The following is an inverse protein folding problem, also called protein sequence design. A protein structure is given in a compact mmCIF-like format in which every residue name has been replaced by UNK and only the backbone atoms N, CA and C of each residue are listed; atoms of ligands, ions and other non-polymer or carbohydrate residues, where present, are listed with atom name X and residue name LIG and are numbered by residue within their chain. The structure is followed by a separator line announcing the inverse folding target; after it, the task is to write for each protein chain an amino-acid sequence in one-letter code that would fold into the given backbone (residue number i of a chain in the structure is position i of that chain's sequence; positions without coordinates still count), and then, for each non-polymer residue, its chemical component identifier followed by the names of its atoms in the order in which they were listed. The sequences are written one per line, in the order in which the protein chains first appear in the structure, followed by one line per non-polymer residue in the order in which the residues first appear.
data_IF_686987039115
#
_entry.id   IF_686987039115
#
_cell.length_a   1.000
_cell.length_b   1.000
_cell.length_c   1.000
_cell.angle_alpha   90.00
_cell.angle_beta   90.00
_cell.angle_gamma   90.00
#
_symmetry.space_group_name_H-M   'P 1'
#
loop_
_entity.id
_entity.type
_entity.pdbx_description
1 polymer ?
#
# COMPACT_ATOMS: atom_id res chain seq x y z
N UNK A 1 -33.05 12.74 -19.05
CA UNK A 1 -32.90 11.68 -20.39
C UNK A 1 -33.62 10.50 -20.85
N UNK A 2 -32.67 9.52 -20.32
CA UNK A 2 -33.59 8.41 -20.91
C UNK A 2 -35.01 7.90 -19.71
N UNK A 3 -34.75 8.32 -18.65
CA UNK A 3 -36.24 8.43 -17.74
C UNK A 3 -37.44 9.16 -18.35
N UNK A 4 -37.34 9.96 -19.15
CA UNK A 4 -37.88 11.37 -19.31
C UNK A 4 -38.21 11.37 -21.30
N UNK A 5 -37.87 10.25 -21.52
CA UNK A 5 -38.27 10.48 -22.80
C UNK A 5 -38.96 9.32 -23.27
N UNK A 6 -39.91 8.55 -22.62
CA UNK A 6 -40.63 7.34 -22.64
C UNK A 6 -40.17 6.40 -23.30
N UNK A 7 -39.11 6.46 -24.36
CA UNK A 7 -38.71 5.11 -24.95
C UNK A 7 -37.94 4.08 -24.10
N UNK A 8 -38.23 4.22 -22.91
CA UNK A 8 -38.09 2.84 -21.73
C UNK A 8 -39.21 3.07 -20.88
N UNK A 9 -39.53 2.04 -20.37
CA UNK A 9 -40.53 2.09 -19.04
C UNK A 9 -39.60 2.04 -17.82
N UNK A 10 -39.98 2.59 -16.81
CA UNK A 10 -39.34 2.54 -15.83
C UNK A 10 -38.69 1.44 -15.21
N UNK A 11 -39.07 0.38 -15.37
CA UNK A 11 -38.44 -0.84 -15.18
C UNK A 11 -37.30 -1.59 -15.80
N UNK A 12 -37.38 -0.84 -17.18
CA UNK A 12 -36.12 -1.10 -18.04
C UNK A 12 -34.87 -0.10 -17.49
N UNK A 13 -35.27 0.89 -16.96
CA UNK A 13 -33.92 1.96 -16.69
C UNK A 13 -33.83 1.71 -15.36
N UNK A 14 -34.29 0.92 -14.78
CA UNK A 14 -33.75 0.62 -13.30
C UNK A 14 -33.29 -0.64 -13.50
N UNK A 15 -33.59 -1.86 -14.84
CA UNK A 15 -32.84 -2.78 -15.00
C UNK A 15 -31.16 -2.17 -15.97
N UNK A 16 -31.48 -0.67 -16.45
CA UNK A 16 -30.46 -0.48 -17.16
C UNK A 16 -29.18 0.09 -15.82
N UNK A 17 -29.95 0.83 -14.81
CA UNK A 17 -28.57 1.51 -14.30
C UNK A 17 -28.33 1.32 -12.05
N UNK A 18 -29.71 0.08 -12.37
CA UNK A 18 -29.43 -1.04 -10.53
C UNK A 18 -29.84 0.08 -10.04
N UNK A 19 -28.42 0.38 -8.70
CA UNK A 19 -28.04 1.50 -8.06
C UNK A 19 -27.04 2.30 -8.17
N UNK A 20 -27.25 2.67 -9.84
CA UNK A 20 -26.41 4.27 -10.25
C UNK A 20 -25.69 5.19 -9.00
N UNK A 21 -27.22 5.69 -8.50
CA UNK A 21 -27.35 6.45 -7.46
C UNK A 21 -26.52 6.19 -6.34
N UNK A 22 -26.31 4.66 -5.43
CA UNK A 22 -25.61 4.48 -4.52
C UNK A 22 -24.43 4.15 -4.87
N UNK A 23 -23.79 3.94 -6.30
CA UNK A 23 -22.32 4.04 -6.45
C UNK A 23 -21.54 5.46 -6.33
N UNK A 24 -22.53 6.44 -7.00
CA UNK A 24 -22.24 7.97 -7.15
C UNK A 24 -21.76 8.02 -5.63
N UNK A 25 -22.93 7.74 -4.80
CA UNK A 25 -22.60 8.15 -3.39
C UNK A 25 -21.29 7.46 -2.67
N UNK A 26 -21.08 6.29 -2.58
CA UNK A 26 -19.66 5.32 -1.92
C UNK A 26 -18.66 6.19 -2.47
N UNK A 27 -18.15 6.15 -4.07
CA UNK A 27 -17.32 6.52 -4.57
C UNK A 27 -16.63 8.90 -4.48
N UNK A 28 -18.20 9.22 -4.00
CA UNK A 28 -18.12 10.54 -3.55
C UNK A 28 -17.04 10.74 -2.07
N UNK A 29 -17.64 9.86 -1.99
CA UNK A 29 -17.11 9.92 -0.64
C UNK A 29 -15.67 9.12 0.05
N UNK A 30 -15.15 8.09 -0.39
CA UNK A 30 -14.03 7.88 -0.97
C UNK A 30 -13.22 9.20 -1.48
N UNK A 31 -13.97 9.77 -2.73
CA UNK A 31 -12.82 10.73 -3.28
C UNK A 31 -12.72 11.92 -2.89
N UNK A 32 -13.94 11.91 -1.85
CA UNK A 32 -13.72 13.60 -0.48
C UNK A 32 -12.52 13.10 0.37
N UNK A 33 -12.81 12.13 0.92
CA UNK A 33 -11.45 11.67 1.61
C UNK A 33 -10.24 12.08 1.10
N UNK A 34 -9.79 10.89 0.06
CA UNK A 34 -8.58 11.20 -0.58
C UNK A 34 -8.08 12.54 -1.30
N UNK A 35 -9.21 13.49 -1.31
CA UNK A 35 -8.86 15.09 -1.51
C UNK A 35 -8.53 15.33 -0.41
N UNK A 36 -9.00 15.81 0.92
CA UNK A 36 -8.75 15.71 2.09
C UNK A 36 -7.30 15.66 2.45
N UNK A 37 -7.32 14.40 2.52
CA UNK A 37 -5.80 13.77 2.27
C UNK A 37 -4.51 14.29 1.73
N UNK A 38 -4.65 14.18 0.19
CA UNK A 38 -3.91 15.45 -0.34
C UNK A 38 -3.66 17.14 -0.11
N UNK A 39 -5.18 17.84 -0.02
CA UNK A 39 -4.46 18.91 0.94
C UNK A 39 -3.91 19.04 1.92
N UNK A 40 -3.92 18.46 2.85
CA UNK A 40 -3.22 18.09 4.19
C UNK A 40 -2.13 17.79 3.85
N UNK A 41 -1.71 16.68 3.08
CA UNK A 41 0.02 16.67 2.66
C UNK A 41 0.46 17.85 1.89
N UNK A 42 -0.32 18.19 1.54
CA UNK A 42 0.35 19.53 0.61
C UNK A 42 0.74 19.70 -0.90
N UNK A 43 0.81 20.66 -1.89
CA UNK A 43 0.98 20.28 -3.20
C UNK A 43 1.66 19.87 -3.99
N UNK A 44 2.88 19.62 -3.43
CA UNK A 44 4.37 19.23 -3.57
C UNK A 44 4.94 18.29 -2.77
N UNK A 45 4.13 18.08 -1.54
CA UNK A 45 4.48 17.00 -0.81
C UNK A 45 4.23 15.88 -1.51
N UNK A 46 4.97 14.63 -0.88
CA UNK A 46 4.29 12.89 -0.87
C UNK A 46 3.14 12.94 0.28
N UNK A 47 2.54 12.38 0.07
CA UNK A 47 1.43 11.30 0.94
C UNK A 47 1.74 10.50 1.76
N UNK A 48 2.26 10.24 3.17
CA UNK A 48 3.07 9.71 4.38
C UNK A 48 1.56 8.80 4.33
N UNK A 49 1.05 8.49 4.06
CA UNK A 49 -0.62 7.64 4.38
C UNK A 49 -1.52 7.50 3.76
N UNK A 50 -1.92 6.49 3.00
CA UNK A 50 -3.04 6.40 2.28
C UNK A 50 -4.01 5.11 2.59
N UNK A 51 -3.26 4.30 2.90
CA UNK A 51 -3.88 2.84 3.27
C UNK A 51 -5.11 2.79 4.24
N UNK A 52 -5.10 3.62 5.49
CA UNK A 52 -6.00 3.97 6.15
C UNK A 52 -7.34 4.14 6.00
N UNK A 53 -7.51 5.67 4.65
CA UNK A 53 -8.55 5.78 4.10
C UNK A 53 -9.25 4.48 3.16
N UNK A 54 -8.05 3.80 2.59
CA UNK A 54 -8.45 3.15 1.76
C UNK A 54 -9.54 1.50 2.37
N UNK A 55 -9.04 0.79 3.80
CA UNK A 55 -9.31 0.27 4.80
C UNK A 55 -10.37 0.44 4.89
N UNK A 56 -10.63 2.02 5.29
CA UNK A 56 -11.84 2.93 5.95
C UNK A 56 -12.98 2.38 4.87
N UNK A 57 -13.14 2.90 3.99
CA UNK A 57 -14.00 3.26 2.57
C UNK A 57 -13.86 2.01 2.22
N UNK A 58 -13.04 0.91 1.39
CA UNK A 58 -13.79 -0.06 0.44
C UNK A 58 -14.62 -1.24 1.29
N UNK A 59 -15.13 -1.24 3.20
CA UNK A 59 -16.03 -2.43 3.09
C UNK A 59 -17.59 -1.32 2.84
N UNK A 60 -17.32 0.16 2.75
CA UNK A 60 -18.39 0.65 1.76
C UNK A 60 -19.07 0.32 0.23
N UNK A 61 -18.10 -0.06 -0.04
CA UNK A 61 -18.04 -0.29 -1.60
C UNK A 61 -18.95 -1.85 -2.13
N UNK A 62 -19.76 -2.19 -0.86
CA UNK A 62 -21.10 -2.79 -1.15
C UNK A 62 -21.69 -3.12 -2.39
N UNK A 63 -22.58 -1.75 -2.57
CA UNK A 63 -22.74 -1.19 -4.00
C UNK A 63 -22.76 -2.15 -5.45
N UNK A 64 -21.57 -1.81 -5.42
CA UNK A 64 -20.60 -2.47 -6.79
C UNK A 64 -21.18 -4.45 -6.80
N UNK A 65 -21.06 -4.93 -5.49
CA UNK A 65 -21.59 -6.41 -5.93
C UNK A 65 -23.22 -6.40 -6.56
N UNK A 66 -23.99 -5.61 -6.09
CA UNK A 66 -25.92 -5.06 -6.52
C UNK A 66 -25.48 -5.00 -7.87
N UNK A 67 -24.43 -3.80 -8.30
CA UNK A 67 -24.64 -3.32 -9.64
C UNK A 67 -24.05 -4.31 -10.63
N UNK A 68 -22.76 -4.85 -10.33
CA UNK A 68 -22.22 -5.50 -11.29
C UNK A 68 -22.53 -7.29 -11.47
N UNK A 69 -23.71 -7.82 -10.39
CA UNK A 69 -24.61 -9.20 -10.51
C UNK A 69 -25.85 -8.35 -11.60
N UNK A 70 -26.39 -7.58 -12.15
CA UNK A 70 -27.10 -7.21 -12.74
C UNK A 70 -26.47 -6.27 -14.38
N UNK A 71 -25.35 -5.73 -13.99
CA UNK A 71 -24.86 -5.04 -15.52
C UNK A 71 -24.72 -5.84 -16.83
N UNK A 72 -25.09 -7.23 -16.89
CA UNK A 72 -24.94 -7.44 -18.14
C UNK A 72 -26.01 -7.69 -18.99
N UNK A 73 -27.30 -7.90 -17.81
CA UNK A 73 -29.06 -7.71 -18.22
C UNK A 73 -28.84 -6.44 -18.50
N UNK A 74 -29.02 -5.29 -18.02
CA UNK A 74 -28.60 -4.06 -18.80
C UNK A 74 -28.53 -3.59 -19.86
N UNK A 75 -27.20 -4.08 -19.88
CA UNK A 75 -25.99 -4.18 -21.17
C UNK A 75 -26.76 -4.92 -22.31
N UNK A 76 -27.24 -6.20 -22.22
CA UNK A 76 -28.25 -6.99 -23.31
C UNK A 76 -29.42 -6.35 -24.06
N UNK A 77 -29.99 -5.81 -22.85
CA UNK A 77 -31.31 -4.48 -23.12
C UNK A 77 -30.90 -3.40 -23.49
N UNK A 78 -29.86 -2.70 -23.17
CA UNK A 78 -29.46 -1.70 -23.91
C UNK A 78 -29.09 -2.33 -25.90
N UNK A 79 -28.65 -3.24 -25.93
CA UNK A 79 -27.97 -4.02 -27.16
C UNK A 79 -29.34 -4.16 -28.07
N UNK A 80 -30.65 -4.92 -27.30
CA UNK A 80 -31.93 -5.60 -28.15
C UNK A 80 -32.59 -4.00 -28.35
N UNK A 81 -32.61 -3.15 -27.31
CA UNK A 81 -33.30 -2.05 -28.27
C UNK A 81 -32.62 -1.13 -28.84
N UNK A 82 -31.33 -0.69 -29.21
CA UNK A 82 -30.60 -0.54 -29.90
C UNK A 82 -31.19 -1.00 -31.72
N UNK A 83 -30.91 -2.46 -31.71
CA UNK A 83 -31.16 -3.77 -32.48
C UNK A 83 -32.77 -3.18 -33.17
N UNK A 84 -33.65 -3.35 -32.23
CA UNK A 84 -35.24 -3.02 -32.68
C UNK A 84 -35.95 -1.73 -32.53
N UNK A 85 -35.38 -0.65 -32.02
CA UNK A 85 -36.27 0.76 -32.26
C UNK A 85 -35.35 1.51 -32.52
N UNK A 86 -35.31 2.65 -34.01
CA UNK A 86 -34.23 2.96 -34.86
C UNK A 86 -34.49 4.62 -33.62
N UNK A 87 -35.84 4.56 -33.16
CA UNK A 87 -35.79 5.89 -31.94
C UNK A 87 -34.71 5.76 -30.91
N UNK A 88 -34.97 5.02 -29.86
CA UNK A 88 -33.81 4.62 -29.15
C UNK A 88 -32.11 4.67 -29.56
N UNK A 89 -32.08 4.38 -30.58
CA UNK A 89 -30.73 3.87 -31.14
C UNK A 89 -30.32 5.53 -31.24
N UNK A 90 -30.90 6.15 -32.16
CA UNK A 90 -31.05 7.85 -32.48
C UNK A 90 -30.76 8.24 -31.08
N UNK A 91 -31.61 8.17 -30.34
CA UNK A 91 -31.56 8.95 -29.36
C UNK A 91 -30.33 8.77 -28.04
N UNK A 92 -29.91 7.40 -28.12
CA UNK A 92 -28.32 7.39 -27.18
C UNK A 92 -27.38 7.87 -27.64
N UNK A 93 -27.66 7.45 -29.62
CA UNK A 93 -25.99 8.14 -30.33
C UNK A 93 -26.40 9.57 -30.13
N UNK A 94 -27.46 10.51 -30.21
CA UNK A 94 -27.32 12.26 -30.19
C UNK A 94 -26.92 12.44 -28.30
N UNK A 95 -27.58 11.50 -27.76
CA UNK A 95 -26.67 11.36 -26.26
C UNK A 95 -25.16 11.35 -25.98
N UNK A 96 -25.07 10.14 -26.55
CA UNK A 96 -22.87 10.50 -26.80
C UNK A 96 -22.39 11.22 -27.68
N UNK A 97 -23.03 12.19 -28.38
CA UNK A 97 -22.74 13.30 -29.09
C UNK A 97 -21.98 14.08 -28.48
N UNK A 98 -22.66 14.36 -26.79
CA UNK A 98 -21.88 15.03 -25.67
C UNK A 98 -20.16 15.39 -25.19
N UNK A 99 -19.64 16.40 -25.49
CA UNK A 99 -18.34 16.55 -25.81
C UNK A 99 -17.63 16.06 -24.17
N UNK A 100 -18.24 15.74 -23.46
CA UNK A 100 -18.11 15.29 -22.13
C UNK A 100 -17.84 13.57 -22.16
N UNK A 101 -18.97 13.02 -23.09
CA UNK A 101 -18.66 11.34 -23.48
C UNK A 101 -17.14 11.15 -24.02
N UNK A 102 -16.70 12.08 -24.79
CA UNK A 102 -15.26 11.86 -25.60
C UNK A 102 -15.80 10.48 -26.35
N UNK A 103 -16.98 10.63 -26.97
CA UNK A 103 -17.05 9.73 -28.54
C UNK A 103 -17.61 8.30 -28.38
N UNK A 104 -17.49 8.18 -26.62
CA UNK A 104 -17.88 6.62 -25.72
C UNK A 104 -19.09 6.50 -25.85
N UNK A 105 -19.89 5.35 -26.36
CA UNK A 105 -21.24 5.00 -25.97
C UNK A 105 -21.72 4.57 -24.78
N UNK A 106 -22.81 4.77 -24.55
CA UNK A 106 -23.27 4.45 -23.26
C UNK A 106 -23.18 2.63 -22.76
N UNK A 107 -23.14 1.98 -23.29
CA UNK A 107 -22.85 0.33 -23.05
C UNK A 107 -21.36 0.63 -22.39
N UNK A 108 -20.05 1.24 -23.10
CA UNK A 108 -19.21 1.28 -22.13
C UNK A 108 -19.17 2.41 -21.24
N UNK A 109 -19.81 3.03 -21.22
CA UNK A 109 -19.47 3.47 -19.05
C UNK A 109 -20.36 2.77 -18.68
N UNK A 110 -21.51 1.92 -18.66
CA UNK A 110 -21.83 1.01 -17.81
C UNK A 110 -21.04 -0.20 -17.48
N UNK A 111 -19.88 -0.11 -18.08
CA UNK A 111 -19.07 -1.07 -17.80
C UNK A 111 -17.94 -0.69 -16.47
N UNK A 112 -18.01 0.68 -16.85
CA UNK A 112 -16.79 1.16 -15.52
C UNK A 112 -16.59 0.80 -14.34
N UNK A 113 -18.09 0.85 -13.27
CA UNK A 113 -18.05 0.15 -12.08
C UNK A 113 -17.15 -1.25 -11.81
N UNK A 114 -17.47 -2.42 -13.11
CA UNK A 114 -16.35 -3.18 -12.66
C UNK A 114 -15.44 -3.08 -13.04
N UNK A 115 -14.63 -2.33 -14.36
CA UNK A 115 -13.28 -1.94 -14.51
C UNK A 115 -12.55 -1.32 -13.15
N UNK A 116 -13.61 -0.21 -12.27
CA UNK A 116 -13.36 0.36 -11.10
C UNK A 116 -12.96 -0.52 -9.95
N UNK A 117 -13.27 -1.88 -9.59
CA UNK A 117 -13.82 -2.40 -8.16
C UNK A 117 -12.65 -3.49 -8.78
N UNK A 118 -11.98 -3.84 -9.89
CA UNK A 118 -10.98 -4.54 -10.41
C UNK A 118 -9.68 -4.12 -10.62
N UNK A 119 -9.67 -2.59 -10.66
CA UNK A 119 -8.25 -2.31 -10.75
C UNK A 119 -8.05 -1.63 -8.94
N UNK A 120 -9.06 -1.90 -8.57
CA UNK A 120 -7.98 -1.32 -7.25
C UNK A 120 -7.11 -2.16 -6.48
N UNK A 121 -7.23 -3.41 -6.59
CA UNK A 121 -5.92 -4.25 -6.15
C UNK A 121 -4.87 -4.42 -6.69
N UNK A 122 -5.49 -3.88 -8.32
CA UNK A 122 -3.93 -3.74 -9.15
C UNK A 122 -3.04 -2.17 -8.66
N UNK A 123 -4.17 -1.25 -8.38
CA UNK A 123 -3.60 -0.23 -8.14
C UNK A 123 -2.83 -0.23 -6.91
N UNK A 124 -3.84 -1.00 -5.85
CA UNK A 124 -2.71 -0.77 -4.31
C UNK A 124 -1.95 -1.70 -4.05
N UNK A 125 -1.89 -2.97 -5.36
CA UNK A 125 -0.44 -3.97 -5.42
C UNK A 125 0.65 -3.44 -5.81
N UNK A 126 0.42 -2.61 -7.14
CA UNK A 126 1.35 -2.02 -8.14
C UNK A 126 2.46 -0.84 -7.34
N UNK A 127 1.34 -0.25 -6.27
CA UNK A 127 2.30 0.93 -5.66
C UNK A 127 3.03 0.67 -4.15
N UNK A 128 3.99 -0.55 -4.21
CA UNK A 128 4.29 -0.78 -2.63
C UNK A 128 6.07 -0.13 -2.91
N UNK A 129 5.66 1.39 -3.12
CA UNK A 129 6.95 2.36 -3.09
C UNK A 129 7.46 2.32 -1.47
N UNK A 130 8.33 1.47 -0.89
CA UNK A 130 8.86 1.11 0.31
C UNK A 130 9.42 2.73 0.86
N UNK A 131 9.62 3.64 0.59
CA UNK A 131 9.41 5.23 1.78
C UNK A 131 8.56 5.42 2.55
N UNK A 132 7.91 5.14 3.05
CA UNK A 132 7.37 4.99 4.02
C UNK A 132 7.60 5.10 5.57
N UNK A 133 6.77 5.88 6.44
CA UNK A 133 7.35 5.81 7.60
C UNK A 133 6.77 4.66 8.32
N UNK A 134 7.69 3.90 9.10
CA UNK A 134 6.90 2.86 9.68
C UNK A 134 6.20 3.14 11.37
N UNK A 135 5.38 2.28 11.82
CA UNK A 135 4.80 2.49 12.61
C UNK A 135 5.87 3.03 13.53
N UNK A 136 7.01 2.06 14.17
CA UNK A 136 7.38 2.67 15.49
C UNK A 136 8.92 2.78 14.95
N UNK A 137 10.03 2.69 13.96
CA UNK A 137 11.06 2.94 14.01
C UNK A 137 11.65 3.98 12.81
N UNK A 138 10.63 4.52 12.79
CA UNK A 138 10.64 6.07 11.45
C UNK A 138 10.89 5.21 10.38
N UNK A 139 11.65 5.98 9.10
CA UNK A 139 11.32 5.92 8.11
C UNK A 139 12.08 4.29 7.51
N UNK A 140 11.43 3.44 6.56
CA UNK A 140 11.69 2.38 6.33
C UNK A 140 13.25 2.30 5.62
N UNK A 141 14.11 1.25 6.11
CA UNK A 141 15.53 1.84 5.48
C UNK A 141 15.65 0.02 4.85
N UNK A 142 16.09 -0.01 4.06
CA UNK A 142 16.19 -1.32 3.10
C UNK A 142 17.72 -1.79 3.67
N UNK A 143 17.89 -3.09 3.86
CA UNK A 143 18.57 -3.60 5.16
C UNK A 143 19.67 -4.59 4.13
N UNK A 144 19.07 -5.69 3.36
CA UNK A 144 19.49 -6.87 2.25
C UNK A 144 18.36 -7.19 1.54
N UNK A 145 19.17 -7.99 0.50
CA UNK A 145 18.30 -8.38 -0.69
C UNK A 145 19.24 -9.82 -1.26
N UNK A 146 18.75 -10.66 -1.61
CA UNK A 146 19.21 -11.75 -2.19
C UNK A 146 18.53 -13.10 -2.66
N UNK A 147 18.62 -13.71 -3.63
CA UNK A 147 18.13 -15.06 -4.04
C UNK A 147 17.88 -16.06 -2.23
N UNK A 148 16.75 -16.54 -2.20
CA UNK A 148 16.61 -17.43 -1.48
C UNK A 148 15.03 -19.00 -1.99
N UNK A 149 15.74 -19.66 -1.31
CA UNK A 149 15.24 -20.94 -1.62
C UNK A 149 14.46 -21.83 -0.59
N UNK A 150 13.19 -22.29 -0.80
CA UNK A 150 12.47 -22.82 -0.19
C UNK A 150 12.99 -24.23 0.02
N UNK A 151 13.42 -25.43 1.39
CA UNK A 151 14.43 -26.08 1.40
C UNK A 151 13.51 -27.11 0.66
N UNK A 152 12.66 -27.03 1.27
CA UNK A 152 11.60 -28.53 0.59
C UNK A 152 11.47 -28.64 -0.49
N UNK A 153 10.60 -27.59 -1.60
CA UNK A 153 10.62 -27.62 -3.00
C UNK A 153 11.61 -26.73 -3.63
N UNK A 154 12.69 -26.78 -3.22
CA UNK A 154 13.69 -25.73 -3.71
C UNK A 154 13.09 -24.57 -4.77
N UNK A 155 11.73 -23.97 -4.70
CA UNK A 155 11.10 -22.51 -5.12
C UNK A 155 12.21 -21.75 -5.03
N UNK A 156 12.82 -20.83 -5.86
CA UNK A 156 13.21 -19.58 -6.03
C UNK A 156 12.64 -18.85 -5.51
N UNK A 157 13.28 -17.86 -4.82
CA UNK A 157 12.25 -16.64 -4.08
C UNK A 157 13.35 -15.31 -4.51
N UNK A 158 12.99 -14.58 -4.19
CA UNK A 158 14.04 -13.19 -4.16
C UNK A 158 13.08 -12.63 -2.97
N UNK A 159 14.74 -12.29 -2.01
CA UNK A 159 14.06 -11.84 -0.57
C UNK A 159 14.13 -10.52 -0.73
N UNK A 160 13.79 -9.29 0.06
CA UNK A 160 14.19 -8.30 0.25
C UNK A 160 13.67 -7.86 1.67
N UNK A 161 14.92 -7.30 2.47
CA UNK A 161 14.92 -7.27 4.30
C UNK A 161 14.96 -5.48 3.99
N UNK A 162 14.02 -5.06 5.17
CA UNK A 162 13.34 -3.47 5.76
C UNK A 162 13.45 -3.57 7.12
N UNK A 163 13.85 -2.80 7.56
CA UNK A 163 14.11 -2.50 8.90
C UNK A 163 12.52 -3.09 9.88
N UNK A 164 11.57 -2.96 9.00
CA UNK A 164 10.33 -3.42 9.96
C UNK A 164 9.59 -5.01 9.09
N UNK A 165 9.90 -5.15 8.10
CA UNK A 165 9.51 -6.60 7.38
C UNK A 165 10.61 -7.24 6.70
N UNK A 166 10.54 -8.44 6.44
CA UNK A 166 10.96 -9.31 5.22
C UNK A 166 10.03 -9.73 4.04
N UNK A 167 10.05 -8.90 3.33
CA UNK A 167 9.44 -9.30 2.14
C UNK A 167 9.99 -10.49 1.27
N UNK A 168 8.97 -11.51 0.60
CA UNK A 168 9.29 -12.35 -0.16
C UNK A 168 8.60 -12.52 -1.75
N UNK A 169 9.28 -12.55 -3.04
CA UNK A 169 9.05 -12.52 -4.08
C UNK A 169 8.95 -13.42 -4.76
N UNK A 170 8.22 -14.06 -5.67
CA UNK A 170 8.75 -14.61 -7.39
C UNK A 170 8.96 -13.11 -8.40
N UNK A 171 9.88 -14.10 -8.78
CA UNK A 171 10.19 -13.16 -10.28
C UNK A 171 9.44 -13.65 -11.28
N UNK A 172 8.94 -12.81 -11.91
CA UNK A 172 7.73 -13.11 -13.01
C UNK A 172 9.12 -13.01 -14.37
N UNK A 173 9.51 -13.70 -15.11
CA UNK A 173 10.19 -13.39 -16.50
C UNK A 173 8.99 -13.55 -17.64
N UNK A 174 9.20 -12.25 -18.17
CA UNK A 174 8.71 -12.48 -19.88
C UNK A 174 9.49 -13.55 -20.26
N UNK A 175 8.10 -14.30 -21.15
CA UNK A 175 8.60 -15.13 -21.77
C UNK A 175 10.21 -14.96 -22.98
N UNK A 176 11.17 -15.36 -22.92
CA UNK A 176 12.42 -15.17 -23.24
C UNK A 176 13.35 -14.71 -23.48
N UNK A 177 13.49 -14.42 -21.79
CA UNK A 177 14.84 -13.60 -20.85
C UNK A 177 15.13 -14.95 -20.42
N UNK A 178 16.67 -15.06 -21.25
CA UNK A 178 17.67 -15.79 -20.83
C UNK A 178 18.81 -15.28 -19.56
N UNK A 179 18.50 -14.37 -19.06
CA UNK A 179 20.07 -12.91 -18.60
C UNK A 179 20.40 -13.25 -16.77
N UNK A 180 21.05 -13.14 -16.44
CA UNK A 180 21.28 -13.31 -15.47
C UNK A 180 21.27 -12.11 -14.94
N UNK A 181 19.93 -11.60 -14.61
CA UNK A 181 19.42 -10.11 -14.52
C UNK A 181 19.89 -9.31 -13.16
N UNK A 182 20.65 -8.32 -13.25
CA UNK A 182 21.04 -7.65 -11.87
C UNK A 182 19.60 -6.65 -11.40
N UNK A 183 18.98 -6.91 -10.41
CA UNK A 183 17.84 -6.39 -9.50
C UNK A 183 17.49 -5.09 -9.27
N UNK A 184 19.27 -3.94 -9.64
CA UNK A 184 18.56 -2.89 -9.42
C UNK A 184 19.48 -2.40 -10.72
N UNK A 185 19.03 -2.33 -11.84
CA UNK A 185 19.43 -1.89 -13.25
C UNK A 185 18.52 -1.65 -13.78
N UNK A 186 18.84 -0.28 -14.05
CA UNK A 186 17.97 0.65 -15.05
C UNK A 186 17.40 -0.27 -16.21
N UNK A 187 18.09 -0.76 -16.97
CA UNK A 187 17.69 -1.46 -17.70
C UNK A 187 17.06 -3.48 -17.75
N UNK A 188 16.50 -3.74 -16.15
CA UNK A 188 16.26 -4.68 -16.03
C UNK A 188 14.64 -4.60 -16.00
N UNK A 189 13.60 -5.41 -16.89
CA UNK A 189 12.24 -5.30 -16.77
C UNK A 189 11.67 -6.53 -15.63
N UNK A 190 12.35 -7.05 -15.09
CA UNK A 190 11.97 -8.02 -13.58
C UNK A 190 10.68 -7.44 -12.76
N UNK A 191 9.70 -8.42 -13.41
CA UNK A 191 8.35 -7.85 -12.63
C UNK A 191 8.68 -9.26 -11.43
N UNK A 192 8.42 -8.16 -10.14
CA UNK A 192 8.43 -9.49 -8.57
C UNK A 192 6.81 -9.51 -8.26
N UNK A 193 6.61 -10.41 -8.30
CA UNK A 193 5.17 -10.73 -7.15
C UNK A 193 5.54 -11.13 -5.83
N UNK A 194 4.72 -10.92 -5.33
CA UNK A 194 4.73 -11.03 -3.77
C UNK A 194 4.42 -12.14 -3.92
N UNK A 195 5.28 -13.43 -3.13
CA UNK A 195 4.83 -14.86 -3.06
C UNK A 195 3.57 -15.02 -1.67
N UNK A 196 3.94 -13.87 -0.43
CA UNK A 196 3.09 -14.51 0.87
C UNK A 196 3.05 -12.91 1.05
N UNK A 197 2.51 -12.40 2.22
CA UNK A 197 2.11 -10.79 2.77
C UNK A 197 3.63 -11.19 4.03
N UNK A 198 3.84 -10.09 3.83
CA UNK A 198 5.10 -9.57 4.72
C UNK A 198 5.74 -10.21 5.98
N UNK A 199 6.08 -10.54 6.30
CA UNK A 199 6.90 -10.91 7.55
C UNK A 199 7.65 -9.86 8.49
N UNK A 200 6.69 -9.62 9.65
CA UNK A 200 7.17 -8.47 10.36
C UNK A 200 8.02 -8.55 11.21
N UNK A 201 8.78 -8.09 11.74
CA UNK A 201 9.99 -8.64 12.50
C UNK A 201 9.94 -8.51 13.53
N UNK A 202 8.60 -7.59 14.27
CA UNK A 202 8.12 -7.64 15.54
C UNK A 202 8.21 -9.20 16.28
N UNK A 203 7.49 -9.86 15.44
CA UNK A 203 6.97 -11.34 16.15
C UNK A 203 8.04 -12.57 15.07
N UNK A 204 8.93 -12.15 14.49
CA UNK A 204 10.11 -12.67 14.36
C UNK A 204 10.57 -13.86 15.26
N UNK A 205 11.19 -14.91 14.95
CA UNK A 205 12.32 -15.99 15.72
C UNK A 205 13.06 -16.91 14.57
N UNK A 206 14.69 -16.42 14.54
CA UNK A 206 15.29 -16.70 13.52
C UNK A 206 16.29 -18.09 14.25
N UNK A 207 16.31 -19.33 13.85
CA UNK A 207 16.67 -20.54 14.19
C UNK A 207 17.70 -20.88 13.19
N UNK A 208 18.87 -21.36 13.71
CA UNK A 208 19.71 -22.23 12.91
C UNK A 208 19.48 -23.52 12.71
N UNK A 209 19.60 -24.51 11.88
CA UNK A 209 19.12 -25.98 12.15
C UNK A 209 20.15 -26.32 13.32
N UNK A 210 19.33 -27.56 14.19
CA UNK A 210 20.00 -28.48 14.70
C UNK A 210 21.76 -28.68 15.01
N UNK A 211 22.18 -28.75 13.76
CA UNK A 211 23.37 -28.95 13.29
C UNK A 211 23.76 -28.12 12.35
N UNK A 212 24.52 -26.67 12.70
CA UNK A 212 24.90 -25.46 12.28
C UNK A 212 25.84 -25.69 11.28
N UNK A 213 26.99 -26.66 11.90
CA UNK A 213 28.24 -27.21 10.85
C UNK A 213 27.62 -27.96 9.64
N UNK A 214 26.49 -28.65 9.22
CA UNK A 214 25.93 -29.13 7.79
C UNK A 214 26.21 -28.18 6.77
N UNK A 215 26.62 -28.93 5.26
CA UNK A 215 27.00 -28.11 4.30
C UNK A 215 26.06 -27.56 3.69
N UNK A 216 24.78 -27.55 4.07
CA UNK A 216 23.37 -27.11 3.38
C UNK A 216 23.28 -25.44 4.40
N UNK A 217 23.14 -24.40 3.27
CA UNK A 217 23.03 -23.19 3.99
C UNK A 217 21.55 -22.75 4.19
N UNK A 218 21.04 -23.44 5.41
CA UNK A 218 19.58 -23.41 5.27
C UNK A 218 19.48 -22.69 6.33
N UNK A 219 17.87 -22.13 7.12
CA UNK A 219 17.90 -21.65 8.13
C UNK A 219 16.34 -21.41 8.15
N UNK A 220 15.70 -21.16 9.55
CA UNK A 220 14.34 -20.99 9.77
C UNK A 220 13.94 -19.96 10.06
N UNK A 221 13.09 -19.18 9.73
CA UNK A 221 11.78 -18.06 10.47
C UNK A 221 11.09 -18.73 10.73
N UNK A 222 10.45 -18.41 12.28
CA UNK A 222 9.54 -18.86 12.71
C UNK A 222 8.11 -17.07 13.16
N UNK A 223 7.45 -16.52 12.35
CA UNK A 223 6.37 -16.01 12.50
C UNK A 223 5.03 -16.02 13.01
N UNK A 224 4.38 -15.89 14.28
CA UNK A 224 3.31 -16.03 14.77
C UNK A 224 3.37 -18.25 14.54
N UNK A 225 2.04 -18.52 13.84
CA UNK A 225 1.77 -19.81 13.70
C UNK A 225 2.84 -20.52 12.79
N UNK A 226 3.49 -20.14 12.08
CA UNK A 226 4.08 -20.17 10.55
C UNK A 226 5.40 -20.61 10.76
N UNK A 227 6.13 -21.69 10.20
CA UNK A 227 7.46 -21.87 9.74
C UNK A 227 8.14 -21.92 8.78
N UNK A 228 9.21 -21.07 8.22
CA UNK A 228 9.63 -20.60 6.91
C UNK A 228 11.02 -21.27 7.18
N UNK A 229 11.49 -22.46 6.12
CA UNK A 229 12.58 -23.17 5.94
C UNK A 229 13.09 -22.48 4.51
N UNK A 230 13.95 -21.86 4.87
CA UNK A 230 14.66 -20.97 3.97
C UNK A 230 16.30 -21.53 3.72
N UNK A 231 16.65 -21.69 2.36
CA UNK A 231 18.08 -21.93 1.80
C UNK A 231 18.79 -20.64 1.09
N UNK A 232 19.75 -20.37 1.48
CA UNK A 232 20.83 -19.29 0.90
C UNK A 232 21.44 -19.71 -0.16
N UNK A 233 22.32 -18.98 -0.81
CA UNK A 233 23.13 -19.40 -2.26
C UNK A 233 24.37 -19.46 -1.20
N UNK A 234 24.67 -19.34 -0.18
CA UNK A 234 26.00 -20.19 0.10
C UNK A 234 26.36 -19.91 2.16
N UNK A 235 27.19 -20.28 2.67
CA UNK A 235 27.22 -20.35 4.12
C UNK A 235 27.12 -18.82 4.78
N UNK A 236 27.71 -18.21 3.94
CA UNK A 236 28.17 -16.48 4.21
C UNK A 236 27.08 -15.68 4.00
N UNK A 237 25.80 -16.25 2.93
CA UNK A 237 24.45 -15.32 3.00
C UNK A 237 23.42 -15.84 3.69
N UNK A 238 23.55 -17.01 4.34
CA UNK A 238 22.90 -17.70 5.26
C UNK A 238 23.31 -17.09 6.44
N UNK A 239 24.33 -17.00 6.67
CA UNK A 239 25.03 -15.82 8.22
C UNK A 239 24.43 -14.21 8.29
N UNK A 240 24.46 -14.17 6.76
CA UNK A 240 24.10 -12.30 6.76
C UNK A 240 22.41 -12.50 6.76
N UNK A 241 21.71 -13.03 6.34
CA UNK A 241 20.34 -13.29 6.92
C UNK A 241 20.51 -13.38 8.22
N UNK A 242 20.66 -14.33 8.66
CA UNK A 242 20.29 -14.12 10.24
C UNK A 242 20.47 -13.25 11.09
N UNK A 243 22.06 -13.25 10.79
CA UNK A 243 22.11 -11.54 12.02
C UNK A 243 21.65 -10.54 11.40
N UNK A 244 21.34 -10.07 10.60
CA UNK A 244 20.23 -8.86 9.96
C UNK A 244 19.10 -8.87 10.42
N UNK A 245 18.35 -9.89 10.66
CA UNK A 245 17.13 -10.57 10.37
C UNK A 245 16.91 -10.52 12.11
N UNK A 246 17.97 -11.31 12.94
CA UNK A 246 17.78 -10.94 14.45
C UNK A 246 17.98 -9.38 14.75
N UNK A 247 19.28 -8.61 14.41
CA UNK A 247 19.52 -7.51 14.63
C UNK A 247 18.30 -6.34 14.08
N UNK A 248 17.79 -6.37 13.30
CA UNK A 248 17.10 -5.87 12.78
C UNK A 248 15.21 -6.18 13.19
N UNK A 249 15.26 -7.33 14.29
CA UNK A 249 14.01 -8.04 14.94
C UNK A 249 14.41 -7.58 16.59
N UNK A 250 15.00 -7.36 16.98
CA UNK A 250 15.45 -6.71 18.10
C UNK A 250 15.52 -5.36 18.49
N UNK A 251 16.18 -4.50 17.78
CA UNK A 251 16.05 -3.23 17.39
C UNK A 251 14.67 -3.14 17.55
N UNK A 252 13.75 -3.94 16.64
CA UNK A 252 12.16 -3.38 16.47
C UNK A 252 11.32 -3.32 17.78
N UNK A 253 11.83 -4.61 18.68
CA UNK A 253 11.12 -5.11 20.08
C UNK A 253 11.67 -4.12 21.01
N UNK A 254 12.76 -3.82 21.10
CA UNK A 254 13.25 -3.10 21.75
C UNK A 254 13.26 -1.62 22.07
N UNK A 255 12.29 -0.92 20.73
CA UNK A 255 12.11 0.20 20.05
C UNK A 255 10.25 0.42 20.57
N UNK A 256 9.57 -0.60 20.16
CA UNK A 256 8.24 -0.79 20.43
C UNK A 256 7.89 -1.06 21.78
N UNK A 257 9.00 -1.54 22.94
CA UNK A 257 9.04 -1.68 23.95
C UNK A 257 9.35 -0.28 25.14
N UNK A 258 10.71 0.16 24.66
CA UNK A 258 10.01 1.80 24.99
C UNK A 258 9.64 2.62 24.65
N UNK A 259 8.66 2.62 23.54
CA UNK A 259 7.34 3.52 23.36
C UNK A 259 6.13 3.19 24.22
N UNK A 260 5.75 2.02 24.31
CA UNK A 260 5.03 1.49 25.34
C UNK A 260 5.17 1.86 26.87
N UNK A 261 6.28 1.52 27.11
CA UNK A 261 6.81 2.27 28.69
C UNK A 261 6.90 3.57 28.73
N UNK A 262 7.63 4.27 27.83
CA UNK A 262 6.66 5.73 27.73
C UNK A 262 5.65 6.15 28.06
N UNK A 263 4.96 5.37 26.92
CA UNK A 263 3.10 5.58 26.82
C UNK A 263 2.48 5.41 28.57
N UNK A 264 2.79 4.02 29.11
CA UNK A 264 2.59 3.99 30.46
C UNK A 264 2.78 4.80 31.27
N UNK A 265 4.30 5.27 31.24
CA UNK A 265 4.72 6.27 32.08
C UNK A 265 3.92 7.85 32.36
N UNK A 266 3.58 8.29 31.03
CA UNK A 266 3.15 9.21 30.74
C UNK A 266 1.35 9.35 31.17
N UNK A 267 0.91 7.90 31.02
CA UNK A 267 -0.68 7.89 32.11
C UNK A 267 -0.76 7.53 33.30
N UNK A 268 0.63 6.90 33.64
CA UNK A 268 0.49 6.88 35.54
C UNK A 268 1.02 8.06 35.61
N UNK A 269 1.74 8.99 35.23
CA UNK A 269 1.77 10.56 35.51
C UNK A 269 0.67 11.51 35.30
N UNK A 270 -0.69 10.79 35.70
CA UNK A 270 -1.82 11.73 35.99
C UNK A 270 -1.77 12.53 37.43
N UNK A 271 -0.24 12.55 37.49
CA UNK A 271 -0.46 14.35 38.21
C UNK A 271 -0.78 15.70 37.45
N UNK A 272 -1.92 16.06 38.75
CA UNK A 272 -2.00 17.55 38.03
C UNK A 272 -0.68 18.44 37.61
N UNK A 273 -0.86 18.74 36.23
CA UNK A 273 0.62 19.36 36.01
C UNK A 273 0.88 20.43 37.01
N UNK A 274 2.11 20.71 37.82
CA UNK A 274 2.42 21.74 38.23
C UNK A 274 2.75 23.46 37.86
N UNK A 275 2.49 23.11 36.55
CA UNK A 275 2.73 24.71 35.92
C UNK A 275 2.90 24.32 34.21
N UNK A 276 3.45 25.41 33.78
CA UNK A 276 3.83 25.00 32.09
C UNK A 276 5.38 25.67 31.63
N UNK A 277 6.09 24.57 31.65
CA UNK A 277 7.36 25.17 31.19
C UNK A 277 7.60 25.62 29.94
N UNK A 278 7.73 27.46 29.19
CA UNK A 278 8.07 28.07 28.26
C UNK A 278 9.69 27.46 27.93
N UNK A 279 9.80 27.04 26.60
CA UNK A 279 10.69 26.48 25.90
C UNK A 279 11.16 27.44 25.11
N UNK A 280 12.30 28.19 24.67
CA UNK A 280 12.64 29.05 24.25
C UNK A 280 14.02 28.58 22.85
N UNK A 281 13.55 27.85 21.86
CA UNK A 281 14.89 27.85 21.45
C UNK A 281 14.97 29.20 20.67
N UNK A 282 16.67 29.46 20.86
CA UNK A 282 17.09 30.93 20.54
C UNK A 282 18.07 30.45 18.98
N UNK A 283 18.76 29.51 18.91
CA UNK A 283 19.63 29.14 17.69
C UNK A 283 20.18 27.84 17.79
N UNK A 284 20.78 27.38 16.74
CA UNK A 284 21.18 26.14 16.53
C UNK A 284 22.55 26.63 15.87
N UNK A 285 23.78 26.42 16.79
CA UNK A 285 25.26 26.35 16.15
C UNK A 285 25.73 25.19 16.16
N UNK A 286 26.70 24.95 14.46
CA UNK A 286 27.11 23.78 14.32
C UNK A 286 26.39 23.12 13.77
N UNK A 287 25.38 23.21 12.91
CA UNK A 287 24.72 21.84 12.69
C UNK A 287 25.46 21.14 11.43
N UNK A 288 25.26 20.57 11.64
CA UNK A 288 26.21 18.90 10.52
C UNK A 288 25.00 18.80 9.22
N UNK A 289 25.53 18.46 8.03
CA UNK A 289 24.38 18.56 7.12
C UNK A 289 24.44 16.76 6.92
N UNK A 290 23.26 15.69 7.44
CA UNK A 290 23.11 14.46 7.09
C UNK A 290 22.92 14.07 5.45
N UNK A 291 22.97 14.97 4.88
CA UNK A 291 22.58 14.28 3.01
C UNK A 291 24.19 15.01 2.38
N UNK A 292 24.41 13.84 1.69
CA UNK A 292 25.45 14.25 0.72
C UNK A 292 25.56 15.64 -0.39
N UNK A 293 23.87 15.76 -0.71
CA UNK A 293 24.44 17.62 -1.15
C UNK A 293 23.54 18.52 -0.27
N UNK A 294 24.31 18.10 1.37
CA UNK A 294 24.54 19.70 1.80
C UNK A 294 23.24 20.19 2.13
N UNK A 295 21.94 19.95 1.91
CA UNK A 295 20.81 20.34 2.78
C UNK A 295 20.02 20.08 3.27
N UNK A 296 19.99 19.79 4.41
CA UNK A 296 19.32 19.52 5.60
C UNK A 296 18.18 20.41 6.16
N UNK A 297 17.25 19.25 6.45
CA UNK A 297 16.07 19.96 7.18
C UNK A 297 15.97 19.91 8.43
N UNK A 298 16.43 20.75 8.93
CA UNK A 298 16.94 21.08 10.83
C UNK A 298 15.18 20.68 10.99
N UNK A 299 15.07 20.83 12.50
CA UNK A 299 14.03 20.81 13.49
C UNK A 299 14.60 20.50 15.21
N UNK A 300 13.68 21.28 15.82
CA UNK A 300 14.42 21.06 17.17
C UNK A 300 13.33 20.30 17.63
N UNK A 301 13.57 18.83 18.74
CA UNK A 301 12.53 18.19 19.31
C UNK A 301 13.12 18.48 20.71
N UNK A 302 11.90 18.55 21.87
CA UNK A 302 12.01 19.15 22.70
C UNK A 302 11.67 17.91 24.05
N UNK A 303 12.02 16.99 24.42
CA UNK A 303 11.38 15.95 25.54
C UNK A 303 11.26 16.63 27.19
N UNK A 304 10.62 16.08 28.02
CA UNK A 304 10.44 17.10 28.94
C UNK A 304 9.29 15.48 29.99
N UNK A 305 10.26 14.53 29.92
CA UNK A 305 9.93 13.23 30.68
C UNK A 305 9.19 12.62 29.48
N UNK A 306 7.83 12.37 29.75
CA UNK A 306 6.81 11.68 29.09
C UNK A 306 6.00 13.01 27.70
N UNK A 307 6.37 14.08 27.37
CA UNK A 307 5.95 14.97 26.77
C UNK A 307 6.97 15.02 25.88
N UNK A 308 6.99 15.17 23.97
CA UNK A 308 7.63 15.32 23.35
C UNK A 308 6.84 16.39 22.56
N UNK A 309 7.66 17.87 22.17
CA UNK A 309 7.21 18.82 21.00
C UNK A 309 8.24 18.64 20.09
N UNK A 310 7.66 19.25 18.48
CA UNK A 310 8.82 18.74 17.91
C UNK A 310 8.27 20.28 17.04
N UNK A 311 9.56 21.10 16.61
CA UNK A 311 9.63 22.38 16.15
C UNK A 311 9.11 22.15 14.47
N UNK A 312 8.49 23.54 14.11
CA UNK A 312 8.52 23.05 12.44
C UNK A 312 9.66 22.93 11.71
N UNK A 313 9.55 21.73 10.71
CA UNK A 313 11.05 22.19 10.08
C UNK A 313 11.77 23.31 9.28
N UNK A 314 12.67 24.07 9.49
CA UNK A 314 13.42 24.92 8.92
C UNK A 314 13.73 24.45 7.60
N UNK A 315 13.40 25.28 6.49
CA UNK A 315 13.86 24.61 5.27
C UNK A 315 14.71 25.56 4.73
N UNK A 316 16.18 24.98 4.25
CA UNK A 316 17.54 25.52 3.45
C UNK A 316 17.22 25.91 2.09
#
# INVERSE_FOLDING_TARGET
PLMESELLTEKEVAMIFVNWKELIMCNIKLLKALRVRKKMSGEKMPVKMIGDILSAQLPHMQPYIRFCSRQLNGAALIQQKTDEAPDFKEFVKRLAMDPRCKGMPLSSFILKPMQRVTRYPLIIKNQLVFNSVTNCLGPRKFLHSGKLYKAKSNKELYGFLFNDFLLLTQITKPLGSSGTDKVFSPKSNLQYKMYKTPIFLNEVLVKLPTDPSGDEPIFHISHIDRVYTLRAESINERTAWVQKIKAASELYIETEKKKREKAYLVRSQRATGIGRLMVNVVEGIELKPCRSHGKSNPYCEVTMGSQCHITKTIQD
#
